data_IF_387332181394
#
_entry.id   IF_387332181394
#
_cell.length_a   1.000
_cell.length_b   1.000
_cell.length_c   1.000
_cell.angle_alpha   90.00
_cell.angle_beta   90.00
_cell.angle_gamma   90.00
#
_symmetry.space_group_name_H-M   'P 1'
#
loop_
_entity.id
_entity.type
_entity.pdbx_description
1 polymer ?
#
# COMPACT_ATOMS: atom_id res chain seq x y z
N UNK A 1 8.70 -19.16 -3.98
CA UNK A 1 7.80 -18.43 -4.32
C UNK A 1 7.47 -18.48 -5.54
N UNK A 2 6.54 -18.66 -6.09
CA UNK A 2 5.92 -18.91 -7.84
C UNK A 2 6.28 -17.33 -8.42
N UNK A 3 6.15 -17.17 -10.15
CA UNK A 3 6.42 -16.61 -10.58
C UNK A 3 5.59 -15.84 -10.37
N UNK A 4 4.36 -15.64 -10.63
CA UNK A 4 3.39 -14.61 -9.73
C UNK A 4 3.34 -13.51 -9.02
N UNK A 5 4.07 -14.28 -7.62
CA UNK A 5 4.37 -13.72 -6.69
C UNK A 5 5.50 -12.94 -6.89
N UNK A 6 6.61 -13.22 -7.11
CA UNK A 6 7.78 -12.66 -7.66
C UNK A 6 7.78 -11.60 -8.16
N UNK A 7 6.97 -11.58 -9.69
CA UNK A 7 6.38 -10.52 -10.04
C UNK A 7 5.81 -9.00 -9.80
N UNK A 8 4.62 -10.10 -9.21
CA UNK A 8 3.83 -8.70 -8.06
C UNK A 8 4.89 -8.07 -7.19
N UNK A 9 5.94 -8.41 -7.08
CA UNK A 9 6.81 -8.07 -5.71
C UNK A 9 7.64 -6.83 -6.78
N UNK A 10 7.92 -7.54 -7.62
CA UNK A 10 9.03 -6.78 -8.59
C UNK A 10 8.38 -5.29 -9.07
N UNK A 11 6.83 -5.40 -9.47
CA UNK A 11 6.18 -4.56 -9.79
C UNK A 11 6.06 -3.30 -8.26
N UNK A 12 5.84 -4.10 -6.95
CA UNK A 12 6.02 -3.11 -6.21
C UNK A 12 6.90 -2.22 -5.83
N UNK A 13 7.81 -2.53 -6.08
CA UNK A 13 9.24 -2.07 -6.19
C UNK A 13 9.19 -1.11 -7.43
N UNK A 14 8.95 -1.47 -8.45
CA UNK A 14 8.95 -0.16 -9.25
C UNK A 14 7.75 0.72 -8.87
N UNK A 15 6.50 0.35 -8.31
CA UNK A 15 5.68 1.75 -7.57
C UNK A 15 6.86 2.45 -6.75
N UNK A 16 7.18 1.75 -6.10
CA UNK A 16 8.36 2.56 -4.76
C UNK A 16 9.16 3.35 -5.74
N UNK A 17 9.90 3.07 -6.60
CA UNK A 17 10.98 3.41 -7.52
C UNK A 17 10.56 5.24 -8.32
N UNK A 18 9.32 4.97 -8.76
CA UNK A 18 8.83 5.87 -9.99
C UNK A 18 7.89 6.79 -9.14
N UNK A 19 7.44 6.27 -8.00
CA UNK A 19 6.90 6.84 -6.91
C UNK A 19 7.62 8.46 -6.15
N UNK A 20 8.64 7.46 -5.74
CA UNK A 20 9.89 8.41 -5.27
C UNK A 20 10.36 9.13 -6.68
N UNK A 21 10.78 9.16 -7.60
CA UNK A 21 11.60 9.93 -8.78
C UNK A 21 10.63 10.79 -9.08
N UNK A 22 9.24 10.48 -9.25
CA UNK A 22 7.93 11.68 -9.46
C UNK A 22 8.23 12.79 -8.21
N UNK A 23 8.05 12.14 -6.96
CA UNK A 23 7.74 12.91 -6.12
C UNK A 23 9.18 14.12 -5.30
N UNK A 24 10.21 13.72 -6.18
CA UNK A 24 11.72 14.51 -6.55
C UNK A 24 11.48 15.34 -7.38
N UNK A 25 11.26 14.56 -8.87
CA UNK A 25 10.69 15.91 -9.45
C UNK A 25 10.47 17.13 -9.59
N UNK A 26 9.23 16.71 -8.65
CA UNK A 26 7.91 18.10 -8.19
C UNK A 26 8.72 18.55 -7.35
N UNK A 27 9.46 18.70 -6.57
CA UNK A 27 10.31 19.80 -5.69
C UNK A 27 9.96 19.43 -4.09
N UNK A 28 9.21 18.41 -3.64
CA UNK A 28 8.35 18.44 -2.48
C UNK A 28 8.76 17.85 -1.66
N UNK A 29 8.40 17.91 -0.12
CA UNK A 29 9.52 18.00 1.30
C UNK A 29 9.44 16.48 1.37
N UNK A 30 10.84 15.79 1.95
CA UNK A 30 10.82 14.97 2.30
C UNK A 30 10.36 14.19 3.55
N UNK A 31 10.51 15.61 4.47
CA UNK A 31 9.81 15.61 5.32
C UNK A 31 8.22 14.78 5.27
N UNK A 32 7.62 15.61 4.48
CA UNK A 32 6.16 15.29 4.73
C UNK A 32 5.98 13.58 4.24
N UNK A 33 6.88 13.74 3.48
CA UNK A 33 6.73 12.20 3.20
C UNK A 33 6.94 11.38 3.87
N UNK A 34 8.16 11.28 4.65
CA UNK A 34 8.09 10.31 5.74
C UNK A 34 7.19 10.68 6.79
N UNK A 35 6.39 11.82 7.12
CA UNK A 35 5.26 11.88 8.29
C UNK A 35 4.08 11.21 7.49
N UNK A 36 4.10 11.08 6.47
CA UNK A 36 2.61 10.51 6.00
C UNK A 36 2.83 8.89 5.46
N UNK A 37 3.86 8.79 4.95
CA UNK A 37 4.22 7.44 4.83
C UNK A 37 3.50 6.05 5.01
N UNK A 38 3.90 6.03 6.83
CA UNK A 38 2.99 5.33 7.51
C UNK A 38 1.48 5.07 7.60
N UNK A 39 0.76 6.21 7.25
CA UNK A 39 -0.40 6.45 7.09
C UNK A 39 -1.77 5.46 6.70
N UNK A 40 -1.01 4.44 6.07
CA UNK A 40 -2.22 3.83 5.30
C UNK A 40 -2.32 2.11 6.22
N UNK A 41 -1.29 2.54 6.94
CA UNK A 41 -0.70 1.00 8.12
C UNK A 41 -1.66 1.32 9.32
N UNK A 42 -2.08 2.68 9.72
CA UNK A 42 -3.29 2.54 10.86
C UNK A 42 -4.89 1.99 10.58
N UNK A 43 -5.14 1.30 9.15
CA UNK A 43 -5.76 0.23 9.51
C UNK A 43 -5.68 -1.03 9.78
N UNK A 44 -4.53 -1.09 10.45
CA UNK A 44 -4.27 -2.25 10.73
C UNK A 44 -4.56 -2.17 11.94
N UNK A 45 -4.95 -1.36 12.78
CA UNK A 45 -5.57 -0.95 14.16
C UNK A 45 -7.10 -1.60 13.98
N UNK A 46 -7.64 -1.73 12.71
CA UNK A 46 -9.14 -2.50 13.08
C UNK A 46 -9.34 -3.69 12.55
N UNK A 47 -8.21 -4.49 12.79
CA UNK A 47 -7.74 -5.69 12.76
C UNK A 47 -8.11 -6.39 14.27
N UNK A 48 -7.16 -4.97 15.33
CA UNK A 48 -7.51 -4.78 16.50
C UNK A 48 -9.10 -4.71 17.33
N UNK A 49 -9.55 -3.53 16.97
CA UNK A 49 -10.75 -3.29 17.97
C UNK A 49 -11.74 -3.49 16.97
N UNK A 50 -11.78 -4.38 15.34
CA UNK A 50 -13.08 -4.65 15.23
C UNK A 50 -12.81 -6.50 14.56
N UNK A 51 -13.31 -7.02 13.58
CA UNK A 51 -12.55 -8.46 12.76
C UNK A 51 -11.89 -8.43 11.64
N UNK A 52 -11.56 -9.52 11.73
CA UNK A 52 -10.99 -10.15 10.24
C UNK A 52 -11.33 -9.64 9.13
N UNK A 53 -13.00 -9.44 8.77
CA UNK A 53 -13.45 -9.07 7.55
C UNK A 53 -13.78 -7.81 7.66
N UNK A 54 -13.94 -6.95 8.36
CA UNK A 54 -13.91 -5.43 8.73
C UNK A 54 -12.40 -5.05 8.25
N UNK A 55 -11.36 -5.96 8.85
CA UNK A 55 -9.67 -4.96 9.23
C UNK A 55 -9.43 -5.85 7.67
N UNK A 56 -9.99 -6.88 7.35
CA UNK A 56 -9.39 -7.33 5.58
C UNK A 56 -9.93 -5.97 4.16
N UNK A 57 -11.16 -5.50 4.91
CA UNK A 57 -11.17 -4.19 3.76
C UNK A 57 -10.95 -2.95 4.17
N UNK A 58 -10.78 -2.27 5.36
CA UNK A 58 -10.03 -1.74 5.33
C UNK A 58 -8.83 -1.59 5.54
N UNK A 59 -7.27 -2.57 5.41
CA UNK A 59 -6.30 -2.86 4.99
C UNK A 59 -6.68 -2.53 3.62
N UNK A 60 -7.49 -3.61 3.00
CA UNK A 60 -7.30 -3.68 1.38
C UNK A 60 -7.56 -2.22 0.54
N UNK A 61 -8.42 -1.26 1.09
CA UNK A 61 -8.55 -0.07 0.81
C UNK A 61 -7.67 0.62 0.90
N UNK A 62 -6.70 0.95 2.00
CA UNK A 62 -6.10 1.49 2.08
C UNK A 62 -4.34 1.07 1.50
N UNK A 63 -4.36 -0.50 1.05
CA UNK A 63 -3.48 -1.33 0.46
C UNK A 63 -3.07 -1.01 -1.25
N UNK A 64 -4.71 -0.82 -1.51
CA UNK A 64 -4.77 -1.23 -3.23
C UNK A 64 -4.15 0.40 -4.16
N UNK A 65 -4.10 -0.07 -5.38
CA UNK A 65 -3.54 1.21 -6.01
C UNK A 65 -4.91 1.96 -6.23
N UNK A 66 -6.51 1.46 -5.96
CA UNK A 66 -7.53 1.97 -6.23
C UNK A 66 -7.49 3.29 -5.55
N UNK A 67 -7.47 3.89 -4.44
CA UNK A 67 -7.84 4.69 -3.39
C UNK A 67 -6.27 5.88 -3.73
N UNK A 68 -5.22 5.73 -4.18
CA UNK A 68 -3.91 5.95 -4.35
C UNK A 68 -4.24 6.77 -5.68
N UNK A 69 -4.74 5.94 -6.57
CA UNK A 69 -4.92 6.54 -7.98
C UNK A 69 -5.91 8.10 -8.00
N UNK A 70 -7.48 7.51 -6.79
CA UNK A 70 -8.19 8.07 -7.54
C UNK A 70 -8.07 9.69 -6.81
N UNK A 71 -7.05 9.51 -5.74
CA UNK A 71 -6.84 10.68 -4.94
C UNK A 71 -6.13 11.05 -6.04
N UNK A 72 -4.69 10.58 -6.50
CA UNK A 72 -4.15 11.31 -7.68
C UNK A 72 -4.56 11.98 -8.48
N UNK A 73 -5.46 11.40 -9.47
CA UNK A 73 -6.28 11.86 -10.60
C UNK A 73 -7.23 13.37 -9.87
N UNK A 74 -7.91 13.17 -9.01
CA UNK A 74 -8.73 13.84 -8.51
C UNK A 74 -7.64 15.33 -8.39
N UNK A 75 -6.38 15.08 -7.52
CA UNK A 75 -5.42 16.37 -7.48
C UNK A 75 -5.16 16.73 -8.92
N UNK A 76 -5.08 15.75 -9.56
CA UNK A 76 -4.86 16.76 -11.46
C UNK A 76 -5.88 17.28 -11.55
N UNK A 77 -6.93 16.87 -11.77
CA UNK A 77 -7.79 17.14 -12.25
C UNK A 77 -8.24 18.78 -11.59
N UNK A 78 -8.63 18.92 -10.84
CA UNK A 78 -8.88 20.03 -9.28
C UNK A 78 -7.43 20.82 -9.28
N UNK A 79 -6.29 20.47 -9.61
CA UNK A 79 -5.02 21.17 -9.67
C UNK A 79 -4.77 21.98 -8.36
N UNK A 80 -4.61 20.31 -7.71
CA UNK A 80 -4.54 20.60 -6.14
C UNK A 80 -3.42 19.64 -5.62
N UNK A 81 -2.67 20.66 -5.65
CA UNK A 81 -0.68 20.08 -5.09
C UNK A 81 -1.29 18.47 -4.06
N UNK A 82 -1.52 19.00 -2.81
CA UNK A 82 -1.38 17.94 -1.59
C UNK A 82 -2.00 16.97 -2.19
N UNK A 83 -2.96 16.55 -2.95
CA UNK A 83 -3.62 15.25 -3.16
C UNK A 83 -2.63 14.81 -4.27
N UNK A 84 -2.01 14.84 -5.04
CA UNK A 84 -1.08 14.32 -5.88
C UNK A 84 0.08 14.21 -4.92
N UNK A 85 0.50 14.68 -4.21
CA UNK A 85 1.79 14.81 -3.13
C UNK A 85 1.21 13.67 -2.30
N UNK A 86 0.02 13.34 -1.37
CA UNK A 86 -0.28 12.19 -1.01
C UNK A 86 -0.59 11.11 -1.70
N UNK A 87 -0.96 11.42 -2.96
CA UNK A 87 -1.14 10.07 -3.54
C UNK A 87 -0.15 9.48 -3.82
N UNK A 88 1.69 10.22 -4.12
CA UNK A 88 2.50 9.18 -4.55
C UNK A 88 3.50 9.16 -3.63
N UNK A 89 3.21 9.63 -2.32
CA UNK A 89 3.35 8.96 -0.57
C UNK A 89 2.84 7.49 -0.59
N UNK A 90 1.71 7.56 -0.84
CA UNK A 90 0.59 6.59 -0.81
C UNK A 90 1.19 5.75 -1.58
N UNK A 91 1.27 5.38 -3.05
CA UNK A 91 1.63 4.82 -4.31
C UNK A 91 3.63 4.59 -3.24
N UNK A 92 4.15 5.01 -3.56
CA UNK A 92 5.43 4.40 -2.88
C UNK A 92 5.46 3.39 -1.36
N UNK A 93 4.15 3.62 -0.56
CA UNK A 93 3.88 2.86 0.72
C UNK A 93 3.26 1.89 0.61
N UNK A 94 2.54 1.71 -0.58
CA UNK A 94 2.11 0.61 -1.40
C UNK A 94 3.15 -0.47 -2.12
N UNK A 95 4.05 0.27 -2.87
CA UNK A 95 5.14 -0.21 -3.66
C UNK A 95 6.08 -1.38 -2.34
N UNK A 96 6.35 -0.02 -1.29
CA UNK A 96 7.30 -1.09 -0.62
C UNK A 96 6.67 -2.50 -0.02
N UNK A 97 5.46 -1.97 0.89
CA UNK A 97 4.70 -3.26 0.87
C UNK A 97 4.81 -4.51 0.24
N UNK A 98 4.56 -4.41 -1.24
CA UNK A 98 4.37 -5.41 -1.74
C UNK A 98 5.94 -5.88 -2.47
N UNK A 99 7.04 -5.35 -2.20
CA UNK A 99 8.08 -5.73 -2.48
C UNK A 99 9.12 -6.51 -1.71
N UNK A 100 8.11 -6.01 -0.40
CA UNK A 100 8.58 -6.81 0.84
C UNK A 100 7.80 -8.14 1.17
N UNK A 101 6.95 -8.22 0.26
CA UNK A 101 6.10 -9.39 0.24
C UNK A 101 4.32 -9.50 0.95
N UNK A 102 4.01 -7.98 1.37
CA UNK A 102 2.99 -7.82 1.94
C UNK A 102 1.80 -7.54 1.06
N UNK A 103 1.09 -8.63 0.67
CA UNK A 103 -0.22 -8.11 -0.04
C UNK A 103 -1.36 -7.77 0.09
N UNK A 104 -2.48 -7.87 -0.21
CA UNK A 104 -3.54 -7.80 -0.24
C UNK A 104 -4.48 -8.72 0.60
N UNK A 105 -5.39 -8.57 1.88
CA UNK A 105 -5.62 -9.15 2.46
C UNK A 105 -6.92 -10.37 2.04
N UNK A 106 -7.05 -11.16 2.45
CA UNK A 106 -8.28 -12.57 2.10
C UNK A 106 -9.00 -12.67 3.78
N UNK A 107 -10.19 -12.33 3.80
CA UNK A 107 -11.05 -12.52 5.00
C UNK A 107 -10.75 -14.04 5.70
N UNK A 108 -9.42 -14.55 6.09
CA UNK A 108 -9.06 -15.80 6.37
C UNK A 108 -8.13 -15.10 7.42
N UNK A 109 -7.94 -13.58 7.83
CA UNK A 109 -6.98 -13.35 9.05
C UNK A 109 -5.97 -12.25 8.44
N UNK A 110 -4.83 -11.90 9.11
CA UNK A 110 -3.74 -10.78 8.88
C UNK A 110 -2.56 -11.25 8.46
N UNK A 111 -2.70 -12.65 8.26
CA UNK A 111 -1.43 -13.07 7.69
C UNK A 111 -1.49 -13.68 6.48
N UNK A 112 -2.84 -14.17 6.23
CA UNK A 112 -3.67 -14.60 4.63
C UNK A 112 -3.60 -13.67 3.14
N UNK A 113 -2.54 -13.61 2.50
CA UNK A 113 -2.88 -12.43 1.26
C UNK A 113 -2.86 -12.66 0.57
N UNK A 114 -2.87 -12.29 -1.09
CA UNK A 114 -2.89 -12.63 -2.68
C UNK A 114 -1.28 -12.92 -2.57
N UNK A 115 -0.52 -12.74 -2.05
CA UNK A 115 0.87 -12.77 -2.05
C UNK A 115 1.56 -13.99 -1.15
N UNK A 116 0.58 -14.52 -0.83
CA UNK A 116 0.83 -15.88 -0.11
C UNK A 116 0.28 -15.39 1.77
N UNK A 117 0.72 -16.87 2.30
CA UNK A 117 0.83 -16.74 3.86
C UNK A 117 2.01 -15.67 4.97
N UNK A 118 1.69 -15.09 5.16
CA UNK A 118 2.98 -14.02 5.84
C UNK A 118 3.67 -15.42 6.90
N UNK A 119 4.87 -15.31 7.40
CA UNK A 119 6.02 -15.98 8.25
C UNK A 119 5.16 -16.30 9.52
N UNK A 120 5.51 -17.52 10.37
CA UNK A 120 4.80 -17.46 11.49
C UNK A 120 3.74 -18.26 11.32
N UNK A 121 2.72 -17.63 10.15
CA UNK A 121 1.09 -18.32 10.36
C UNK A 121 1.58 -20.17 9.86
N UNK A 122 1.49 -21.18 10.31
CA UNK A 122 1.30 -22.62 10.86
C UNK A 122 0.20 -22.83 9.30
N UNK A 123 0.55 -23.92 8.23
CA UNK A 123 -0.53 -24.15 6.86
C UNK A 123 -0.95 -25.65 8.03
N UNK A 124 -2.22 -24.88 8.22
CA UNK A 124 -2.87 -26.32 8.93
C UNK A 124 -4.12 -26.96 7.90
N UNK A 125 -3.40 -27.29 6.56
CA UNK A 125 -4.43 -27.63 5.28
C UNK A 125 -4.24 -29.57 5.91
#
# INVERSE_FOLDING_TARGET
MNPVQTILRWEGFGYLLVACAVYQSLGHSWWQFFAWFFLPDIAILVYVFANARVGMWAYNLTHSSVGAAAVGLAGVVLQWPLCWQISLIWFAHIGFDRALGYGLKFPLGFRVTHLGVLKGMVDKS
#
